data_IF_176110735907
#
_entry.id   IF_176110735907
#
_cell.length_a   1.000
_cell.length_b   1.000
_cell.length_c   1.000
_cell.angle_alpha   90.00
_cell.angle_beta   90.00
_cell.angle_gamma   90.00
#
_symmetry.space_group_name_H-M   'P 1'
#
loop_
_entity.id
_entity.type
_entity.pdbx_description
1 polymer ?
#
# COMPACT_ATOMS: atom_id res chain seq x y z
N UNK A 1 -13.38 10.63 27.84
CA UNK A 1 -12.30 11.65 26.62
C UNK A 1 -11.48 10.68 25.71
N UNK A 2 -11.47 10.88 24.09
CA UNK A 2 -10.71 10.36 23.46
C UNK A 2 -9.57 11.02 23.68
N UNK A 3 -8.40 9.63 24.12
CA UNK A 3 -6.76 10.18 23.60
C UNK A 3 -6.23 10.27 22.97
N UNK A 4 -5.36 11.42 22.68
CA UNK A 4 -4.82 11.82 21.42
C UNK A 4 -4.40 10.86 20.69
N UNK A 5 -4.67 10.60 19.31
CA UNK A 5 -3.45 9.28 18.85
C UNK A 5 -1.83 9.44 19.13
N UNK A 6 -1.22 8.71 19.14
CA UNK A 6 0.72 8.48 19.08
C UNK A 6 0.85 8.40 18.22
N UNK A 7 -0.06 7.69 17.11
CA UNK A 7 0.47 7.22 15.76
C UNK A 7 -0.42 7.21 14.63
N UNK A 8 -0.28 7.98 13.61
CA UNK A 8 -1.34 8.35 12.50
C UNK A 8 -0.14 7.59 11.44
N UNK A 9 -1.32 6.61 10.77
CA UNK A 9 -0.72 5.76 9.72
C UNK A 9 -1.91 6.26 8.55
N UNK A 10 -1.55 6.65 7.27
CA UNK A 10 -2.29 6.78 6.12
C UNK A 10 -1.53 6.31 4.77
N UNK A 11 -2.83 6.04 4.16
CA UNK A 11 -2.22 5.09 2.62
C UNK A 11 -2.24 6.59 2.18
N UNK A 12 -2.17 7.22 0.66
CA UNK A 12 -1.40 7.78 -0.07
C UNK A 12 -2.39 8.58 -0.90
N UNK A 13 -2.31 7.29 -2.20
CA UNK A 13 -3.65 7.31 -3.28
C UNK A 13 -4.77 7.50 -3.11
N UNK A 14 -5.65 9.02 -3.55
CA UNK A 14 -7.20 8.32 -3.00
C UNK A 14 -7.50 8.95 -1.40
N UNK A 15 -6.31 8.67 -0.61
CA UNK A 15 -6.42 9.20 0.34
C UNK A 15 -6.38 10.24 1.29
N UNK A 16 -4.41 10.73 1.04
CA UNK A 16 -3.79 12.07 1.36
C UNK A 16 -3.59 12.85 0.12
N UNK A 17 -3.55 12.32 -1.22
CA UNK A 17 -2.60 12.13 -2.51
C UNK A 17 -4.12 12.16 -3.21
N UNK A 18 -4.99 13.18 -4.22
CA UNK A 18 -5.71 13.43 -4.90
C UNK A 18 -5.48 12.51 -6.15
N UNK A 19 -6.34 12.31 -6.87
CA UNK A 19 -6.60 11.71 -8.37
C UNK A 19 -5.48 12.66 -9.13
N UNK A 20 -5.57 13.46 -8.64
CA UNK A 20 -4.79 14.69 -9.57
C UNK A 20 -3.32 14.94 -9.34
N UNK A 21 -3.20 14.13 -8.15
CA UNK A 21 -1.42 14.13 -7.74
C UNK A 21 -0.87 15.34 -6.51
N UNK A 22 -2.66 15.52 -6.21
CA UNK A 22 -2.37 16.92 -5.26
C UNK A 22 -2.03 16.34 -3.84
N UNK A 23 -1.56 16.84 -3.06
CA UNK A 23 -1.86 17.56 -1.50
C UNK A 23 -2.29 18.41 -0.79
N UNK A 24 -3.31 18.51 -0.59
CA UNK A 24 -3.67 20.07 -0.15
C UNK A 24 -2.84 20.69 0.95
N UNK A 25 -2.52 22.04 1.28
CA UNK A 25 -1.84 22.60 2.20
C UNK A 25 -2.34 22.30 3.40
N UNK A 26 -3.83 22.11 3.63
CA UNK A 26 -4.27 22.07 4.76
C UNK A 26 -3.82 20.39 5.58
N UNK A 27 -3.66 19.37 4.34
CA UNK A 27 -3.42 17.99 4.50
C UNK A 27 -1.67 18.28 5.24
N UNK A 28 -0.82 19.23 4.50
CA UNK A 28 0.59 18.83 4.87
C UNK A 28 0.46 19.73 6.56
N UNK A 29 -0.28 20.76 6.58
CA UNK A 29 -0.11 21.65 7.73
C UNK A 29 -0.96 20.66 9.26
N UNK A 30 -1.72 20.15 8.98
CA UNK A 30 -1.95 19.26 10.28
C UNK A 30 -1.58 18.32 10.30
N UNK A 31 -0.46 17.06 9.25
CA UNK A 31 0.37 16.53 9.84
C UNK A 31 1.54 17.04 10.33
N UNK A 32 2.39 18.10 9.95
CA UNK A 32 3.10 18.79 10.47
C UNK A 32 3.03 19.30 12.14
N UNK A 33 1.26 19.67 12.11
CA UNK A 33 1.15 19.93 13.29
C UNK A 33 0.84 18.60 14.73
N UNK A 34 0.28 17.55 13.79
CA UNK A 34 0.85 16.11 14.42
C UNK A 34 2.13 15.93 14.98
N UNK A 35 3.00 15.78 13.95
CA UNK A 35 4.26 15.54 13.89
C UNK A 35 4.99 16.30 15.18
N UNK A 36 4.76 17.69 15.22
CA UNK A 36 5.05 18.53 16.30
C UNK A 36 4.46 18.97 17.78
N UNK A 37 3.24 17.85 17.62
CA UNK A 37 2.78 17.24 18.86
C UNK A 37 2.82 15.78 19.58
N UNK A 38 3.95 15.40 18.66
CA UNK A 38 5.16 13.91 18.89
C UNK A 38 4.48 12.90 18.46
N UNK A 39 3.46 12.85 18.09
CA UNK A 39 2.41 12.57 17.15
C UNK A 39 3.68 11.54 16.06
N UNK A 40 3.97 10.15 16.15
CA UNK A 40 4.74 9.36 14.87
C UNK A 40 3.49 9.38 13.71
N UNK A 41 4.31 9.21 12.71
CA UNK A 41 3.56 9.25 11.00
C UNK A 41 4.14 8.12 10.44
N UNK A 42 3.32 7.46 9.88
CA UNK A 42 3.19 6.25 8.76
C UNK A 42 2.92 6.71 7.45
N UNK A 43 3.34 7.02 6.44
CA UNK A 43 2.88 6.57 5.32
C UNK A 43 2.97 5.26 5.12
N UNK A 44 1.75 5.04 4.86
CA UNK A 44 1.65 3.46 4.16
C UNK A 44 0.80 3.26 2.93
N UNK A 45 2.19 2.98 2.07
CA UNK A 45 1.74 2.61 0.23
C UNK A 45 1.81 1.66 -0.45
N UNK A 46 1.26 1.51 -1.43
CA UNK A 46 1.93 0.56 -2.19
C UNK A 46 2.70 1.00 -3.37
N UNK A 47 3.29 2.59 -2.75
CA UNK A 47 4.68 2.43 -4.06
C UNK A 47 5.54 2.24 -3.40
N UNK A 48 6.51 1.97 -4.90
CA UNK A 48 8.37 1.75 -4.32
C UNK A 48 8.64 3.26 -3.87
N UNK A 49 10.06 3.08 -3.22
CA UNK A 49 10.74 4.53 -2.64
C UNK A 49 10.74 5.29 -3.80
N UNK A 50 11.40 5.18 -5.11
CA UNK A 50 11.62 5.61 -6.11
C UNK A 50 10.29 6.36 -6.33
N UNK A 51 8.97 6.42 -6.34
CA UNK A 51 7.96 7.40 -6.19
C UNK A 51 7.19 7.87 -5.09
N UNK A 52 8.20 8.19 -4.09
CA UNK A 52 8.03 8.71 -2.97
C UNK A 52 8.95 10.35 -3.00
N UNK A 53 9.09 10.92 -3.67
CA UNK A 53 9.89 12.00 -3.82
C UNK A 53 8.62 13.22 -3.54
N UNK A 54 7.45 13.09 -3.94
CA UNK A 54 6.53 14.60 -3.65
C UNK A 54 6.38 14.14 -2.18
N UNK A 55 6.31 13.17 -1.84
CA UNK A 55 6.13 13.25 -0.20
C UNK A 55 6.89 13.23 0.42
N UNK A 56 8.43 13.07 -0.05
CA UNK A 56 9.57 14.06 0.65
C UNK A 56 9.60 15.57 0.49
N UNK A 57 9.47 15.70 -0.35
CA UNK A 57 9.26 17.16 -0.77
C UNK A 57 7.71 18.28 0.18
N UNK A 58 6.67 17.02 0.18
CA UNK A 58 5.73 17.78 0.78
C UNK A 58 5.61 18.08 2.34
N UNK A 59 6.42 16.94 3.20
CA UNK A 59 6.48 16.40 4.57
C UNK A 59 7.78 16.59 4.92
N UNK A 60 8.95 16.05 4.13
CA UNK A 60 10.13 15.68 5.06
C UNK A 60 10.13 15.37 6.40
N UNK A 61 9.11 14.57 6.98
CA UNK A 61 9.55 13.91 7.90
C UNK A 61 8.50 13.01 8.04
N UNK A 62 8.73 11.43 8.54
CA UNK A 62 8.19 10.38 8.47
C UNK A 62 8.50 9.31 8.08
N UNK A 63 8.20 8.07 8.28
CA UNK A 63 8.37 6.52 7.91
C UNK A 63 7.56 6.37 6.91
N UNK A 64 7.80 5.40 5.57
CA UNK A 64 7.46 4.72 5.41
C UNK A 64 7.01 3.77 5.11
N UNK A 65 6.03 2.98 5.50
CA UNK A 65 5.60 1.57 4.51
C UNK A 65 5.66 1.30 2.98
N UNK A 66 6.41 1.08 2.63
CA UNK A 66 6.42 0.80 1.07
C UNK A 66 5.93 -0.38 0.32
N UNK A 67 5.42 -0.75 -0.71
CA UNK A 67 5.44 -2.17 -1.80
C UNK A 67 4.21 -3.13 -0.73
N UNK A 68 3.43 -2.05 -0.30
CA UNK A 68 2.37 -2.85 0.64
C UNK A 68 2.72 -3.26 1.79
N UNK A 69 3.65 -2.92 2.13
CA UNK A 69 4.48 -3.91 3.38
C UNK A 69 5.65 -4.12 3.73
N UNK A 70 5.88 -4.48 1.79
CA UNK A 70 7.16 -5.09 1.96
C UNK A 70 8.57 -4.14 2.14
N UNK A 71 8.25 -2.55 3.00
CA UNK A 71 9.51 -2.09 2.55
C UNK A 71 9.28 -1.07 3.84
N UNK A 72 10.66 -1.38 4.87
CA UNK A 72 10.29 0.19 5.52
C UNK A 72 11.57 0.84 5.41
N UNK A 73 11.22 2.38 5.11
CA UNK A 73 11.61 3.49 4.23
C UNK A 73 11.71 4.71 5.17
N UNK A 74 13.16 5.01 5.63
CA UNK A 74 12.96 6.52 6.10
C UNK A 74 13.33 7.56 4.66
N UNK A 75 11.75 8.40 4.95
CA UNK A 75 11.56 9.71 3.98
C UNK A 75 12.73 10.52 3.87
N UNK A 76 13.17 10.72 5.27
CA UNK A 76 13.78 12.30 5.27
C UNK A 76 15.89 11.16 4.53
N UNK A 77 15.97 10.51 5.26
CA UNK A 77 17.45 9.92 4.60
C UNK A 77 17.19 9.18 3.49
N UNK A 78 16.11 9.57 2.81
CA UNK A 78 16.03 8.22 1.38
C UNK A 78 17.03 7.22 1.41
N UNK A 79 16.57 6.43 2.58
CA UNK A 79 17.30 5.06 3.20
C UNK A 79 16.00 4.22 3.23
N UNK A 80 16.46 3.10 2.87
CA UNK A 80 15.72 1.53 2.82
C UNK A 80 16.20 1.00 4.48
N UNK A 81 15.14 0.73 5.59
CA UNK A 81 15.43 0.48 6.49
C UNK A 81 15.49 -1.10 6.74
N UNK A 82 14.14 -1.58 5.73
CA UNK A 82 14.15 -3.07 6.34
C UNK A 82 13.39 -3.41 4.80
N UNK A 83 13.39 -5.06 4.51
CA UNK A 83 12.66 -5.28 3.53
C UNK A 83 12.23 -6.91 3.54
N UNK A 84 11.37 -7.27 3.28
CA UNK A 84 10.46 -8.50 3.58
C UNK A 84 9.86 -9.34 2.13
N UNK A 85 11.27 -9.54 1.69
CA UNK A 85 10.78 -10.25 0.42
C UNK A 85 9.97 -11.75 0.12
N UNK A 86 9.48 -12.08 -1.22
CA UNK A 86 9.40 -13.04 -1.27
C UNK A 86 10.69 -13.80 -1.88
N UNK A 87 10.84 -15.13 -1.73
CA UNK A 87 11.66 -15.86 -2.20
C UNK A 87 11.70 -16.93 -3.47
N UNK A 88 12.73 -16.70 -3.89
CA UNK A 88 12.96 -17.03 -5.31
C UNK A 88 12.06 -18.37 -6.00
N UNK A 89 12.27 -19.63 -4.67
CA UNK A 89 10.98 -20.60 -4.87
C UNK A 89 9.64 -20.41 -4.76
N UNK A 90 8.76 -19.89 -3.70
CA UNK A 90 7.79 -18.80 -3.71
C UNK A 90 6.99 -17.76 -4.93
N UNK A 91 8.26 -16.77 -5.45
CA UNK A 91 7.95 -16.29 -6.68
C UNK A 91 7.60 -17.42 -7.75
N UNK A 92 8.12 -18.35 -7.77
CA UNK A 92 8.26 -19.48 -9.10
C UNK A 92 6.64 -20.58 -8.86
N UNK A 93 6.71 -20.61 -8.05
CA UNK A 93 5.64 -21.17 -7.09
C UNK A 93 4.04 -20.19 -7.35
N UNK A 94 4.14 -19.28 -7.11
CA UNK A 94 3.15 -18.69 -7.43
C UNK A 94 2.86 -18.38 -8.75
N UNK A 95 3.75 -17.71 -9.60
CA UNK A 95 3.71 -18.02 -11.18
C UNK A 95 2.68 -19.33 -11.53
N UNK A 96 3.64 -20.43 -11.02
CA UNK A 96 3.53 -21.48 -11.60
C UNK A 96 2.06 -22.11 -11.44
N UNK A 97 1.42 -21.79 -10.01
CA UNK A 97 0.02 -21.52 -10.29
C UNK A 97 -1.44 -20.85 -10.73
N UNK A 98 -0.38 -19.58 -10.32
CA UNK A 98 -1.25 -18.53 -11.25
C UNK A 98 -1.26 -18.84 -12.59
N UNK A 99 -0.78 -19.62 -13.44
CA UNK A 99 -0.66 -19.48 -15.06
C UNK A 99 -1.90 -21.19 -14.96
N UNK A 100 -1.93 -22.16 -14.63
CA UNK A 100 -3.08 -23.18 -14.09
C UNK A 100 -4.26 -22.49 -14.26
N UNK A 101 -4.46 -21.32 -12.70
CA UNK A 101 -5.60 -21.39 -12.62
C UNK A 101 -6.21 -20.01 -13.56
N UNK A 102 -5.20 -19.09 -14.10
CA UNK A 102 -5.85 -17.77 -14.88
C UNK A 102 -4.75 -17.97 -16.13
N UNK A 103 -4.84 -18.69 -16.91
CA UNK A 103 -3.89 -18.69 -18.37
C UNK A 103 -3.13 -17.32 -19.06
N UNK A 104 -4.43 -16.47 -18.80
CA UNK A 104 -4.40 -15.65 -19.34
C UNK A 104 -3.34 -14.56 -19.06
N UNK A 105 -2.44 -14.14 -17.49
CA UNK A 105 -2.26 -13.44 -16.44
C UNK A 105 -0.89 -13.25 -16.94
N UNK A 106 -0.34 -12.53 -16.75
CA UNK A 106 0.65 -11.87 -17.12
C UNK A 106 1.89 -11.13 -16.23
N UNK A 107 2.89 -11.62 -15.38
CA UNK A 107 3.47 -10.89 -15.15
C UNK A 107 4.61 -10.13 -14.80
N UNK A 108 4.65 -9.22 -14.09
CA UNK A 108 6.13 -8.37 -13.46
C UNK A 108 6.20 -8.67 -11.98
N UNK A 109 7.86 -8.54 -11.68
CA UNK A 109 8.41 -8.76 -11.04
C UNK A 109 9.35 -7.10 -10.46
N UNK A 110 8.51 -7.00 -8.99
CA UNK A 110 9.54 -5.77 -8.43
C UNK A 110 10.24 -5.77 -7.50
N UNK A 111 11.49 -5.42 -7.45
CA UNK A 111 12.68 -5.37 -6.43
C UNK A 111 12.87 -3.71 -6.38
N UNK A 112 13.23 -3.53 -5.36
CA UNK A 112 13.67 -1.41 -5.04
C UNK A 112 14.47 -0.90 -5.94
N UNK A 113 15.29 -2.04 -7.14
CA UNK A 113 16.43 -1.21 -7.94
C UNK A 113 16.13 -1.91 -9.37
N UNK A 114 15.23 -2.96 -9.56
CA UNK A 114 14.77 -3.65 -10.63
C UNK A 114 13.49 -4.45 -10.88
N UNK A 115 13.13 -3.90 -12.05
CA UNK A 115 11.59 -4.44 -12.68
C UNK A 115 11.76 -5.10 -13.79
N UNK A 116 11.37 -6.38 -13.44
CA UNK A 116 11.17 -7.26 -15.04
C UNK A 116 9.39 -7.17 -15.09
N UNK A 117 9.32 -7.54 -15.88
CA UNK A 117 8.36 -7.96 -16.69
C UNK A 117 7.77 -8.79 -17.82
N UNK A 118 6.83 -9.44 -18.43
CA UNK A 118 6.71 -10.42 -19.07
C UNK A 118 6.28 -9.20 -20.36
N UNK A 119 6.80 -9.55 -21.81
CA UNK A 119 6.06 -8.57 -23.01
C UNK A 119 4.65 -8.27 -22.77
N UNK A 120 3.90 -9.18 -22.67
CA UNK A 120 2.35 -8.88 -22.52
C UNK A 120 1.88 -8.69 -21.16
N UNK A 121 2.67 -8.01 -20.50
CA UNK A 121 2.36 -7.31 -19.54
C UNK A 121 2.82 -5.43 -19.43
N UNK A 122 1.59 -5.00 -19.77
CA UNK A 122 1.51 -3.65 -20.41
C UNK A 122 1.09 -2.91 -18.88
N UNK A 123 2.54 -1.83 -18.46
CA UNK A 123 2.32 -1.25 -17.18
C UNK A 123 1.50 0.07 -17.86
N UNK A 124 0.77 0.09 -16.64
CA UNK A 124 -0.33 1.66 -16.76
C UNK A 124 0.22 2.76 -16.43
N UNK A 125 1.58 2.57 -15.63
CA UNK A 125 1.92 3.92 -14.82
C UNK A 125 3.52 3.85 -15.39
N UNK A 126 4.27 5.00 -15.62
CA UNK A 126 5.46 5.12 -16.22
C UNK A 126 6.65 4.29 -14.69
N UNK A 127 7.09 3.45 -14.67
CA UNK A 127 7.94 2.18 -14.14
C UNK A 127 9.42 3.28 -13.08
N UNK A 128 9.66 4.44 -13.72
CA UNK A 128 10.82 4.64 -13.62
C UNK A 128 12.05 3.94 -14.30
N UNK A 129 12.04 2.66 -14.62
CA UNK A 129 13.02 2.33 -15.05
C UNK A 129 12.66 1.45 -16.28
N UNK A 130 14.23 1.10 -17.01
CA UNK A 130 14.34 1.08 -18.25
C UNK A 130 14.00 -0.72 -18.29
N UNK A 131 12.98 -1.19 -18.94
CA UNK A 131 12.87 -2.69 -19.35
C UNK A 131 11.73 -3.01 -20.38
N UNK A 132 12.65 -3.98 -20.90
CA UNK A 132 12.30 -4.54 -22.82
C UNK A 132 11.24 -5.66 -22.59
N UNK A 133 11.18 -6.01 -21.33
CA UNK A 133 10.44 -7.30 -20.82
C UNK A 133 11.24 -8.59 -21.72
N UNK A 134 10.61 -9.94 -20.79
CA UNK A 134 11.06 -10.89 -21.17
C UNK A 134 9.45 -11.90 -21.60
N UNK A 135 10.00 -12.99 -22.47
CA UNK A 135 9.10 -14.05 -22.88
C UNK A 135 8.12 -14.74 -21.67
N UNK A 136 8.56 -14.62 -20.94
CA UNK A 136 8.65 -15.58 -19.55
C UNK A 136 9.03 -14.78 -18.41
N UNK A 137 8.57 -14.50 -17.08
CA UNK A 137 9.09 -14.20 -16.11
C UNK A 137 9.64 -14.79 -15.68
N UNK A 138 9.54 -16.48 -14.81
CA UNK A 138 10.34 -17.22 -14.78
C UNK A 138 12.10 -17.00 -15.03
N UNK A 139 11.83 -16.89 -16.51
CA UNK A 139 13.51 -16.30 -16.89
C UNK A 139 14.24 -15.31 -16.30
N UNK A 140 13.46 -14.02 -15.66
CA UNK A 140 14.10 -12.39 -15.03
C UNK A 140 13.73 -13.06 -13.33
N UNK A 141 13.25 -14.28 -13.04
CA UNK A 141 13.12 -14.46 -11.35
C UNK A 141 14.66 -14.96 -10.81
N UNK A 142 15.48 -14.49 -10.65
CA UNK A 142 16.75 -14.67 -9.81
C UNK A 142 17.08 -14.28 -8.55
N UNK A 143 16.26 -13.19 -8.05
CA UNK A 143 16.36 -13.02 -6.73
C UNK A 143 15.18 -12.93 -6.08
N UNK A 144 15.35 -12.24 -4.55
CA UNK A 144 13.83 -12.49 -4.24
C UNK A 144 13.89 -11.28 -4.64
N UNK A 145 12.09 -10.73 -4.16
CA UNK A 145 11.19 -9.90 -4.34
C UNK A 145 10.46 -8.84 -3.59
N UNK A 146 10.22 -7.84 -3.62
CA UNK A 146 9.27 -6.99 -2.82
C UNK A 146 7.90 -7.18 -3.14
N UNK A 147 7.56 -7.12 -4.30
CA UNK A 147 6.30 -7.54 -5.35
C UNK A 147 6.23 -8.51 -6.15
N UNK A 148 4.83 -9.09 -6.46
CA UNK A 148 4.91 -9.63 -8.21
C UNK A 148 3.91 -9.29 -8.52
N UNK A 149 3.33 -8.55 -9.81
CA UNK A 149 2.29 -8.14 -10.25
C UNK A 149 1.59 -9.04 -11.24
N UNK A 150 0.33 -9.82 -11.04
CA UNK A 150 -0.22 -10.32 -11.94
C UNK A 150 -1.77 -9.44 -12.73
N UNK A 151 -1.29 -9.21 -14.03
CA UNK A 151 -2.67 -8.57 -15.30
C UNK A 151 -3.12 -9.51 -15.96
N UNK A 152 -4.58 -8.81 -16.00
CA UNK A 152 -5.32 -9.82 -17.06
C UNK A 152 -5.34 -8.61 -18.23
N UNK A 153 -4.81 -8.33 -19.24
CA UNK A 153 -4.67 -7.41 -20.32
C UNK A 153 -6.03 -7.19 -20.81
N UNK A 154 -6.55 -7.96 -21.34
CA UNK A 154 -8.26 -8.55 -21.86
C UNK A 154 -9.06 -7.78 -20.86
N UNK A 155 -8.96 -7.87 -19.59
CA UNK A 155 -9.77 -7.01 -19.03
C UNK A 155 -11.37 -7.62 -18.82
N UNK A 156 -11.08 -9.34 -19.19
CA UNK A 156 -12.28 -10.30 -18.65
C UNK A 156 -12.25 -10.60 -16.91
N UNK A 157 -11.56 -10.03 -16.22
CA UNK A 157 -11.98 -10.17 -15.05
C UNK A 157 -11.61 -8.46 -14.61
N UNK A 158 -12.21 -8.14 -12.95
CA UNK A 158 -11.96 -7.14 -12.10
C UNK A 158 -10.54 -7.69 -11.47
N UNK A 159 -10.37 -6.89 -10.97
CA UNK A 159 -8.85 -6.72 -9.74
C UNK A 159 -9.66 -7.93 -8.55
N UNK A 160 -11.15 -7.86 -8.05
CA UNK A 160 -11.62 -8.11 -7.09
C UNK A 160 -11.59 -9.56 -7.45
N UNK A 161 -12.35 -10.21 -8.69
CA UNK A 161 -12.28 -11.44 -8.75
C UNK A 161 -11.21 -12.15 -9.38
N UNK A 162 -9.96 -11.49 -9.51
CA UNK A 162 -8.33 -12.29 -9.73
C UNK A 162 -7.88 -12.03 -8.34
N UNK A 163 -8.25 -11.42 -6.95
CA UNK A 163 -7.90 -11.48 -5.92
C UNK A 163 -8.80 -12.75 -5.39
N UNK A 164 -9.82 -13.00 -5.57
CA UNK A 164 -10.76 -14.60 -5.16
C UNK A 164 -9.95 -15.99 -5.60
N UNK A 165 -9.63 -15.75 -6.72
CA UNK A 165 -8.83 -16.70 -7.47
C UNK A 165 -7.91 -16.92 -7.08
N UNK A 166 -7.00 -16.02 -7.09
CA UNK A 166 -5.65 -16.21 -6.27
C UNK A 166 -5.08 -16.39 -4.59
N UNK A 167 -6.25 -16.22 -4.06
CA UNK A 167 -6.96 -16.33 -2.38
C UNK A 167 -6.91 -17.78 -2.66
N UNK A 168 -7.74 -18.70 -3.33
CA UNK A 168 -8.05 -19.96 -2.99
C UNK A 168 -6.60 -20.81 -3.28
N UNK A 169 -5.18 -20.24 -4.36
CA UNK A 169 -3.89 -21.31 -4.58
C UNK A 169 -3.28 -20.53 -3.99
N UNK A 170 -3.17 -19.25 -3.72
CA UNK A 170 -2.17 -18.92 -3.15
C UNK A 170 -1.81 -18.46 -1.00
N UNK A 171 -3.27 -18.82 -0.84
CA UNK A 171 -3.35 -18.20 0.53
C UNK A 171 -1.99 -19.01 1.55
N UNK A 172 -1.55 -20.46 1.34
CA UNK A 172 -0.67 -20.92 2.10
C UNK A 172 0.94 -20.23 1.96
N UNK A 173 0.92 -19.56 1.08
CA UNK A 173 2.11 -19.40 0.47
C UNK A 173 2.90 -17.52 0.32
N UNK A 174 2.03 -16.28 -0.26
CA UNK A 174 1.73 -15.25 0.17
C UNK A 174 0.44 -14.58 0.24
N UNK A 175 0.66 -13.36 0.16
CA UNK A 175 -0.44 -12.31 0.66
C UNK A 175 -0.77 -12.04 -0.60
N UNK A 176 -2.39 -11.67 -1.16
CA UNK A 176 -2.67 -10.95 -2.19
C UNK A 176 -3.33 -10.16 -1.92
N UNK A 177 -3.74 -9.26 -2.93
CA UNK A 177 -4.13 -7.88 -2.57
C UNK A 177 -4.28 -6.95 -4.08
N UNK A 178 -5.39 -6.17 -3.67
CA UNK A 178 -5.42 -5.00 -4.91
C UNK A 178 -4.89 -3.91 -4.43
N UNK A 179 -5.13 -2.44 -5.11
CA UNK A 179 -5.05 -0.97 -4.54
C UNK A 179 -6.31 -0.20 -5.81
N UNK A 180 -6.63 -1.05 -6.96
CA UNK A 180 -7.79 -0.81 -7.90
C UNK A 180 -8.78 -2.22 -8.33
N UNK A 181 -10.04 -2.07 -8.61
CA UNK A 181 -10.84 -2.63 -9.09
C UNK A 181 -11.00 -2.91 -10.04
N UNK A 182 -10.29 -1.70 -11.08
CA UNK A 182 -11.24 -1.60 -12.80
C UNK A 182 -9.67 -2.08 -12.98
N UNK A 183 -8.46 -2.35 -12.71
CA UNK A 183 -7.10 -2.72 -13.68
C UNK A 183 -6.76 -3.88 -13.58
N UNK A 184 -7.68 -4.99 -13.46
CA UNK A 184 -7.33 -6.48 -13.73
C UNK A 184 -5.96 -6.64 -13.47
N UNK A 185 -5.66 -6.20 -12.22
CA UNK A 185 -4.28 -6.05 -11.38
C UNK A 185 -4.48 -6.84 -10.02
N UNK A 186 -3.84 -7.30 -9.99
CA UNK A 186 -3.24 -8.30 -8.18
C UNK A 186 -1.58 -7.38 -8.14
N UNK A 187 -1.93 -8.04 -6.76
CA UNK A 187 -0.57 -7.29 -5.87
C UNK A 187 -0.16 -8.58 -5.49
N UNK A 188 1.07 -8.90 -4.99
CA UNK A 188 1.34 -10.29 -4.51
C UNK A 188 2.33 -10.14 -3.95
N UNK A 189 2.36 -9.75 -1.98
CA UNK A 189 3.84 -9.79 -0.96
C UNK A 189 4.07 -10.95 -0.39
N UNK A 190 5.00 -10.44 0.13
CA UNK A 190 5.77 -12.14 1.48
C UNK A 190 4.76 -12.79 2.26
N UNK A 191 4.43 -13.85 2.50
CA UNK A 191 3.30 -14.44 3.31
C UNK A 191 3.50 -13.46 5.06
N UNK A 192 2.33 -13.14 5.13
CA UNK A 192 1.89 -12.54 6.28
C UNK A 192 2.27 -10.91 6.02
N UNK A 193 2.65 -10.76 5.23
CA UNK A 193 3.37 -8.89 4.57
C UNK A 193 2.12 -8.38 3.92
N UNK A 194 1.75 -7.02 5.09
CA UNK A 194 0.53 -6.58 4.39
C UNK A 194 0.50 -5.22 5.11
N UNK A 195 0.25 -3.94 4.32
CA UNK A 195 -0.05 -2.85 5.38
C UNK A 195 -0.40 -2.79 6.65
N UNK A 196 -1.23 -3.84 6.78
CA UNK A 196 -1.77 -3.82 8.76
C UNK A 196 -0.38 -4.31 9.22
N UNK A 197 -0.16 -5.66 9.04
CA UNK A 197 0.83 -6.54 9.66
C UNK A 197 2.32 -5.66 9.98
N UNK A 198 2.79 -5.14 8.47
CA UNK A 198 3.84 -3.84 8.91
C UNK A 198 3.32 -3.08 9.87
N UNK A 199 2.65 -2.26 9.47
CA UNK A 199 2.15 -1.48 10.70
C UNK A 199 2.29 -1.48 11.76
N UNK A 200 1.67 -3.07 12.71
CA UNK A 200 1.33 -3.52 13.83
C UNK A 200 2.79 -3.63 14.34
N UNK A 201 3.22 -4.58 13.61
CA UNK A 201 5.14 -4.87 13.52
C UNK A 201 6.01 -3.38 13.98
N UNK A 202 5.70 -2.34 13.51
CA UNK A 202 6.43 -0.51 13.78
C UNK A 202 5.39 -0.13 14.64
N UNK A 203 4.29 -0.24 15.24
CA UNK A 203 3.65 0.06 16.60
C UNK A 203 4.17 -0.57 17.77
N UNK A 204 4.29 -1.87 17.67
CA UNK A 204 5.14 -2.84 18.67
C UNK A 204 6.53 -2.52 18.98
N UNK A 205 7.24 -1.92 17.75
CA UNK A 205 8.67 -1.46 18.49
C UNK A 205 8.58 -0.15 18.96
N UNK A 206 7.62 0.71 18.81
CA UNK A 206 7.31 1.77 19.97
C UNK A 206 7.26 1.69 20.45
N UNK A 207 6.31 0.82 21.43
CA UNK A 207 5.70 0.33 22.10
C UNK A 207 3.80 0.79 22.36
N UNK A 208 3.45 0.77 21.74
CA UNK A 208 2.11 1.48 21.07
C UNK A 208 1.68 -0.26 20.76
N UNK A 209 0.00 0.30 20.87
CA UNK A 209 -0.81 -0.58 20.65
C UNK A 209 -2.36 -0.07 19.38
N UNK A 210 -2.87 -1.31 19.04
CA UNK A 210 -3.81 -0.81 18.03
C UNK A 210 -4.45 0.66 18.66
N UNK A 211 -4.55 0.70 19.97
CA UNK A 211 -5.90 2.06 20.63
C UNK A 211 -4.67 3.15 21.04
N UNK A 212 -3.63 2.78 20.43
CA UNK A 212 -3.04 4.41 20.43
C UNK A 212 -2.91 5.07 18.98
N UNK A 213 -3.46 3.86 18.11
CA UNK A 213 -3.39 4.38 16.37
C UNK A 213 -4.64 4.91 15.56
N UNK A 214 -4.72 5.98 14.62
CA UNK A 214 -5.19 5.73 14.04
C UNK A 214 -5.00 5.47 12.35
N UNK A 215 -5.79 5.19 11.80
CA UNK A 215 -5.30 4.88 10.27
C UNK A 215 -6.60 5.24 9.42
N UNK A 216 -5.60 5.82 8.05
CA UNK A 216 -6.97 5.79 6.86
C UNK A 216 -6.12 5.35 5.88
N UNK A 217 -7.46 5.06 4.62
CA UNK A 217 -7.17 4.34 3.40
C UNK A 217 -8.84 4.20 2.72
N UNK A 218 -8.57 3.54 1.26
CA UNK A 218 -9.53 3.13 0.34
C UNK A 218 -9.36 2.26 0.32
N UNK A 219 -8.33 1.55 -0.49
CA UNK A 219 -8.66 0.62 -1.33
C UNK A 219 -8.54 -0.84 -0.37
N UNK A 220 -8.42 -2.02 -1.23
CA UNK A 220 -8.22 -3.40 -0.57
C UNK A 220 -7.34 -3.92 0.22
N UNK A 221 -6.23 -3.45 -0.42
CA UNK A 221 -4.66 -3.35 0.12
C UNK A 221 -4.51 -2.50 1.43
N UNK A 222 -5.74 -1.87 1.75
CA UNK A 222 -5.37 -1.05 3.17
C UNK A 222 -6.31 -1.58 4.17
N UNK A 223 -6.89 -2.78 3.99
CA UNK A 223 -8.26 -3.29 4.86
C UNK A 223 -7.65 -3.98 6.25
N UNK A 224 -6.02 -4.60 5.80
CA UNK A 224 -5.92 -4.79 6.89
C UNK A 224 -5.54 -3.83 8.01
N UNK A 225 -5.01 -2.70 7.39
CA UNK A 225 -4.50 -1.65 8.34
C UNK A 225 -6.21 -1.19 9.05
N UNK A 226 -6.57 -0.95 7.89
CA UNK A 226 -7.99 -0.15 8.87
C UNK A 226 -9.03 -0.94 9.89
N UNK A 227 -8.74 -2.68 9.60
CA UNK A 227 -9.25 -3.55 10.64
C UNK A 227 -8.59 -3.49 11.92
N UNK A 228 -6.78 -3.63 11.87
CA UNK A 228 -6.25 -3.37 13.10
C UNK A 228 -6.09 -2.27 13.92
N UNK A 229 -6.28 -0.67 13.24
CA UNK A 229 -6.35 0.51 14.40
C UNK A 229 -7.73 0.36 14.82
N UNK A 230 -7.33 0.57 16.10
CA UNK A 230 -8.71 1.01 17.02
C UNK A 230 -9.78 2.38 16.81
N UNK A 231 -9.00 3.22 16.06
CA UNK A 231 -9.58 3.77 15.12
C UNK A 231 -8.94 4.11 13.84
N UNK A 232 -9.82 3.75 13.22
CA UNK A 232 -9.66 4.07 11.49
C UNK A 232 -10.60 4.26 10.67
N UNK A 233 -10.62 5.44 9.24
CA UNK A 233 -11.08 5.74 8.78
C UNK A 233 -11.29 5.08 6.97
N UNK A 234 -12.56 4.64 6.53
CA UNK A 234 -12.17 4.66 5.38
C UNK A 234 -12.70 5.88 4.46
N UNK A 235 -12.32 5.78 2.99
CA UNK A 235 -12.45 7.22 2.50
C UNK A 235 -13.52 7.15 1.69
N UNK A 236 -14.89 8.12 1.58
CA UNK A 236 -16.46 7.66 1.71
C UNK A 236 -16.51 7.55 -0.12
N UNK A 237 -15.29 7.89 -1.29
CA UNK A 237 -15.22 7.49 -2.13
C UNK A 237 -14.16 6.64 -2.40
N UNK A 238 -13.81 5.63 -1.78
CA UNK A 238 -12.86 4.26 -2.06
C UNK A 238 -13.78 3.35 -2.22
N UNK A 239 -13.23 2.23 -2.38
CA UNK A 239 -14.17 0.77 -2.43
C UNK A 239 -14.94 0.56 -1.53
N UNK A 240 -15.99 -0.22 -2.18
CA UNK A 240 -17.26 -0.17 -1.45
C UNK A 240 -17.43 -0.94 -0.24
N UNK A 241 -16.55 -1.67 0.08
CA UNK A 241 -16.27 -2.37 0.64
C UNK A 241 -15.06 -2.30 2.38
N UNK A 242 -14.69 -0.92 1.58
CA UNK A 242 -13.73 -0.46 2.74
C UNK A 242 -14.36 -0.21 4.29
N UNK A 243 -15.36 0.47 4.32
CA UNK A 243 -16.03 0.72 5.56
C UNK A 243 -16.38 -0.37 6.21
N UNK A 244 -16.77 -1.22 5.77
CA UNK A 244 -16.71 -2.86 6.50
C UNK A 244 -15.52 -3.02 7.17
N UNK A 245 -14.53 -2.50 7.04
CA UNK A 245 -13.25 -2.87 7.66
C UNK A 245 -12.83 -1.95 8.70
N UNK A 246 -13.05 -0.47 8.79
CA UNK A 246 -12.99 0.91 9.26
C UNK A 246 -14.40 0.68 10.19
N UNK A 247 -13.75 1.79 11.10
CA UNK A 247 -14.04 2.13 12.50
C UNK A 247 -15.27 3.31 12.30
N UNK A 248 -14.70 4.00 11.09
CA UNK A 248 -15.78 5.14 10.61
C UNK A 248 -15.13 5.31 9.00
N UNK A 249 -15.80 6.63 8.59
CA UNK A 249 -15.50 7.20 7.23
C UNK A 249 -15.54 8.21 7.35
N UNK A 250 -14.48 8.75 6.42
CA UNK A 250 -13.90 10.34 6.14
C UNK A 250 -14.14 10.87 5.01
N UNK A 251 -14.81 12.13 4.65
CA UNK A 251 -14.79 12.26 3.73
C UNK A 251 -14.08 12.20 2.34
N UNK A 252 -14.36 12.40 1.30
CA UNK A 252 -13.33 12.22 0.09
C UNK A 252 -11.47 13.57 0.52
N UNK A 253 -10.76 12.59 -0.50
CA UNK A 253 -9.41 13.46 -0.47
C UNK A 253 -9.76 14.38 -1.19
N UNK A 254 -10.30 14.91 -2.22
CA UNK A 254 -10.54 16.50 -2.17
C UNK A 254 -11.55 16.94 -1.01
N UNK A 255 -12.08 16.64 -0.60
CA UNK A 255 -12.61 17.89 0.79
C UNK A 255 -11.73 17.45 2.09
N UNK A 256 -10.59 17.06 1.46
CA UNK A 256 -9.47 17.13 3.15
C UNK A 256 -9.89 16.34 4.25
N UNK A 257 -10.77 15.38 3.98
CA UNK A 257 -11.55 14.35 4.30
C UNK A 257 -10.44 13.77 5.96
N UNK A 258 -9.37 13.38 5.56
CA UNK A 258 -8.34 12.78 7.00
C UNK A 258 -8.06 13.96 7.49
N UNK A 259 -7.70 15.27 6.86
CA UNK A 259 -7.39 16.38 7.52
C UNK A 259 -8.27 17.18 8.70
N UNK A 260 -9.13 17.12 8.31
CA UNK A 260 -10.61 17.21 8.99
C UNK A 260 -10.65 16.26 10.38
N UNK A 261 -10.10 15.31 10.03
CA UNK A 261 -10.41 13.78 11.04
C UNK A 261 -9.35 14.18 11.82
N UNK A 262 -8.05 14.45 11.46
CA UNK A 262 -6.99 14.74 12.76
C UNK A 262 -6.72 15.88 13.31
N UNK A 263 -7.64 16.86 12.60
CA UNK A 263 -8.30 18.64 13.63
C UNK A 263 -8.85 18.13 14.69
N UNK A 264 -9.74 17.06 14.37
CA UNK A 264 -10.78 16.70 15.74
C UNK A 264 -10.07 16.21 16.73
N UNK A 265 -9.33 15.06 16.26
CA UNK A 265 -8.83 14.14 16.92
C UNK A 265 -7.84 14.41 17.49
N UNK A 266 -6.84 16.01 17.38
CA UNK A 266 -5.80 16.20 18.35
C UNK A 266 -6.33 18.01 18.66
N UNK A 267 -7.75 18.15 18.68
CA UNK A 267 -8.16 19.29 19.44
C UNK A 267 -7.76 20.80 18.50
N UNK A 268 -7.39 20.87 17.34
CA UNK A 268 -7.04 21.71 16.58
C UNK A 268 -8.35 22.41 16.32
N UNK A 269 -7.63 23.95 16.17
CA UNK A 269 -8.96 24.98 15.50
C UNK A 269 -9.25 24.40 13.87
N UNK A 270 -9.89 24.16 13.19
CA UNK A 270 -10.35 24.19 12.07
C UNK A 270 -10.08 25.47 10.76
#
# INVERSE_FOLDING_TARGET
>A
MSTRPKLIATDLDGTIVSHKGVISQRTIDVFTKAKDLGVHIFFVTGRPPRWMGEIREAFGFGEAICCNGAMLYDLMNDKVLEEWMISVEDQLEVVRRMRIAMPEMSFAVESNDHYHREIAYVPKWDIGLDNVGVSKIEDAIKRPALKILGRCSNHEFTSDEMVEVAHRELQDLVTVTHSTSRDSLIEISAFNISKGATLAMMADRLGLTADDCVSFGDNPNDFSMLDWASRSYAMSDGHPEAPTFAKGVAEPCEADGVAKIIEQLLDLPA
#
